data_IF_900851085341
#
_entry.id   IF_900851085341
#
_cell.length_a   1.000
_cell.length_b   1.000
_cell.length_c   1.000
_cell.angle_alpha   90.00
_cell.angle_beta   90.00
_cell.angle_gamma   90.00
#
_symmetry.space_group_name_H-M   'P 1'
#
loop_
_entity.id
_entity.type
_entity.pdbx_description
1 polymer ?
#
# COMPACT_ATOMS: atom_id res chain seq x y z
N UNK A 1 8.85 6.18 -2.93
CA UNK A 1 7.08 6.89 -2.99
C UNK A 1 7.06 7.81 -2.89
N UNK A 2 6.63 8.96 -4.18
CA UNK A 2 6.48 10.31 -3.87
C UNK A 2 4.77 10.03 -3.70
N UNK A 3 4.44 10.96 -2.53
CA UNK A 3 3.51 11.89 -2.51
C UNK A 3 3.27 13.02 -3.05
N UNK A 4 2.55 13.09 -4.47
CA UNK A 4 2.51 14.20 -5.42
C UNK A 4 1.28 14.58 -4.72
N UNK A 5 1.93 15.95 -4.32
CA UNK A 5 0.38 16.86 -3.91
C UNK A 5 0.03 17.42 -4.98
N UNK A 6 -0.91 18.27 -5.05
CA UNK A 6 -2.32 18.93 -5.49
C UNK A 6 -2.90 20.20 -5.42
N UNK A 7 -1.89 20.92 -4.55
CA UNK A 7 -2.50 22.49 -4.28
C UNK A 7 -2.03 22.73 -5.64
N UNK A 8 -2.42 23.56 -6.64
CA UNK A 8 -2.29 23.86 -7.77
C UNK A 8 -1.69 22.94 -8.98
N UNK A 9 -1.89 21.83 -8.66
CA UNK A 9 -1.10 21.55 -9.76
C UNK A 9 0.09 20.65 -9.88
N UNK A 10 0.98 20.84 -8.18
CA UNK A 10 2.49 21.41 -8.08
C UNK A 10 2.98 20.27 -7.69
N UNK A 11 4.05 19.33 -7.64
CA UNK A 11 4.56 18.25 -6.74
C UNK A 11 4.85 18.80 -5.79
N UNK A 12 4.88 18.15 -4.48
CA UNK A 12 5.33 18.52 -3.49
C UNK A 12 6.45 18.49 -2.82
N UNK A 13 7.29 19.03 -3.41
CA UNK A 13 9.03 18.85 -2.96
C UNK A 13 9.22 19.09 -1.46
N UNK A 14 8.38 19.98 -0.66
CA UNK A 14 9.09 20.32 1.02
C UNK A 14 10.60 21.00 0.42
N UNK A 15 10.94 21.75 1.54
CA UNK A 15 12.15 22.65 1.49
C UNK A 15 13.54 22.15 1.08
N UNK A 16 13.60 21.47 1.22
CA UNK A 16 14.66 20.58 0.67
C UNK A 16 14.81 19.22 -0.69
N UNK A 17 13.20 19.14 -1.16
CA UNK A 17 12.96 18.20 -1.93
C UNK A 17 12.80 16.81 -1.64
N UNK A 18 12.63 16.39 -0.08
CA UNK A 18 12.15 15.63 0.79
C UNK A 18 11.01 14.73 1.45
N UNK A 19 10.00 15.92 0.96
CA UNK A 19 8.74 15.79 1.52
C UNK A 19 8.27 14.34 0.34
N UNK A 20 6.68 14.08 1.12
CA UNK A 20 6.35 13.16 1.00
C UNK A 20 6.80 11.38 0.52
N UNK A 21 7.50 11.27 2.04
CA UNK A 21 8.10 10.18 2.36
C UNK A 21 7.19 9.48 3.71
N UNK A 22 5.56 9.68 3.09
CA UNK A 22 4.92 8.94 3.78
C UNK A 22 5.15 7.54 4.48
N UNK A 23 5.63 6.73 3.53
CA UNK A 23 6.13 4.75 4.15
C UNK A 23 7.29 5.24 5.52
N UNK A 24 7.29 6.27 5.80
CA UNK A 24 8.68 6.56 6.75
C UNK A 24 7.64 7.35 8.27
N UNK A 25 6.20 7.18 8.04
CA UNK A 25 5.68 7.60 9.39
C UNK A 25 5.51 5.65 10.34
N UNK A 26 5.60 6.26 11.36
CA UNK A 26 5.35 5.34 12.34
C UNK A 26 3.69 5.16 12.62
N UNK A 27 3.86 3.74 12.88
CA UNK A 27 2.52 3.55 12.76
C UNK A 27 2.16 2.52 14.19
N UNK A 28 3.69 1.67 14.51
CA UNK A 28 3.44 1.02 15.19
C UNK A 28 5.13 1.22 16.42
N UNK A 29 5.19 1.72 17.62
CA UNK A 29 5.78 2.25 18.66
C UNK A 29 6.73 1.15 18.49
N UNK A 30 7.69 1.39 18.60
CA UNK A 30 8.75 0.53 19.17
C UNK A 30 8.75 -0.79 17.81
N UNK A 31 7.74 -0.81 17.01
CA UNK A 31 7.50 -2.05 15.70
C UNK A 31 8.80 -2.11 15.05
N UNK A 32 8.81 -3.31 13.69
CA UNK A 32 9.86 -3.71 13.31
C UNK A 32 10.90 -2.35 12.44
N UNK A 33 12.40 -2.65 13.02
CA UNK A 33 13.25 -1.77 12.41
C UNK A 33 13.63 -1.39 11.09
N UNK A 34 13.40 0.08 10.45
CA UNK A 34 13.04 0.22 9.45
C UNK A 34 14.92 0.90 8.81
N UNK A 35 15.35 0.72 7.33
CA UNK A 35 16.18 1.52 7.01
C UNK A 35 16.62 2.74 7.28
N UNK A 36 15.62 3.59 6.99
CA UNK A 36 15.62 4.97 7.87
C UNK A 36 16.49 5.59 9.09
N UNK A 37 16.50 4.08 10.01
CA UNK A 37 17.16 4.29 11.35
C UNK A 37 15.89 4.64 12.68
N UNK A 38 14.62 4.62 11.92
CA UNK A 38 13.50 4.10 12.85
C UNK A 38 12.74 3.23 13.23
N UNK A 39 12.05 2.72 13.75
CA UNK A 39 10.78 1.71 13.84
C UNK A 39 9.84 2.02 13.79
N UNK A 40 8.88 0.86 13.66
CA UNK A 40 7.88 1.27 13.40
C UNK A 40 7.07 2.36 11.34
N UNK A 41 7.62 2.10 10.84
CA UNK A 41 7.37 2.37 9.82
C UNK A 41 6.50 2.21 9.09
N UNK A 42 5.72 2.63 8.70
CA UNK A 42 4.12 2.36 7.45
C UNK A 42 5.08 0.84 6.61
N UNK A 43 5.99 1.39 6.19
CA UNK A 43 6.71 0.92 4.74
C UNK A 43 6.88 -0.32 5.08
N UNK A 44 7.15 -0.56 6.53
CA UNK A 44 7.91 -2.06 6.98
C UNK A 44 6.38 -3.29 7.38
N UNK A 45 5.39 -2.60 7.13
CA UNK A 45 3.80 -3.46 7.17
C UNK A 45 3.14 -3.47 6.25
N UNK A 46 3.52 -2.18 5.00
CA UNK A 46 2.48 -2.00 3.77
C UNK A 46 3.11 -1.78 2.72
N UNK A 47 4.24 -1.91 2.50
CA UNK A 47 4.80 -2.67 1.40
C UNK A 47 4.77 -4.02 0.53
N UNK A 48 4.98 -4.58 -0.19
CA UNK A 48 5.02 -5.32 -1.28
C UNK A 48 6.02 -6.64 -0.52
N UNK A 49 7.48 -6.00 -0.02
CA UNK A 49 8.28 -6.71 1.13
C UNK A 49 7.50 -7.39 2.30
N UNK A 50 6.89 -6.22 2.83
CA UNK A 50 6.24 -6.63 3.75
C UNK A 50 5.18 -7.87 3.44
N UNK A 51 4.61 -7.50 2.69
CA UNK A 51 3.40 -8.93 2.60
C UNK A 51 3.97 -10.42 1.91
N UNK A 52 5.14 -10.43 1.40
CA UNK A 52 6.38 -11.70 1.44
C UNK A 52 6.55 -12.05 2.58
N UNK A 53 7.34 -11.12 3.42
CA UNK A 53 7.46 -11.32 4.84
C UNK A 53 6.41 -11.89 5.85
N UNK A 54 5.46 -11.43 5.76
CA UNK A 54 4.24 -11.85 6.53
C UNK A 54 3.55 -13.14 5.91
N UNK A 55 3.86 -13.09 4.60
CA UNK A 55 3.67 -14.79 4.11
C UNK A 55 4.16 -15.95 4.31
N UNK A 56 5.63 -15.42 4.03
CA UNK A 56 6.68 -16.61 4.77
C UNK A 56 6.32 -16.85 6.50
N UNK A 57 6.10 -16.12 7.08
CA UNK A 57 6.34 -15.80 8.26
C UNK A 57 4.88 -16.78 8.90
N UNK A 58 3.63 -16.79 8.26
CA UNK A 58 2.53 -17.29 8.26
C UNK A 58 2.73 -18.54 7.43
N UNK A 59 3.37 -19.04 6.44
CA UNK A 59 3.84 -20.61 6.06
C UNK A 59 4.82 -21.30 7.01
N UNK A 60 5.36 -20.70 7.48
CA UNK A 60 6.48 -21.21 8.75
C UNK A 60 5.34 -21.84 9.55
N UNK A 61 4.35 -20.87 10.25
CA UNK A 61 3.56 -21.11 11.17
C UNK A 61 2.60 -22.76 10.75
N UNK A 62 2.31 -22.29 9.49
CA UNK A 62 0.94 -23.27 9.06
C UNK A 62 1.49 -24.20 8.08
N UNK A 63 2.58 -24.71 8.32
CA UNK A 63 3.35 -25.66 7.00
C UNK A 63 2.05 -26.80 6.34
N UNK A 64 0.85 -26.69 6.50
CA UNK A 64 0.04 -27.26 5.94
C UNK A 64 -0.98 -26.40 5.30
N UNK A 65 -0.44 -25.42 5.38
CA UNK A 65 -1.71 -24.22 4.20
C UNK A 65 -1.96 -24.04 2.98
N UNK A 66 -2.58 -24.27 2.24
CA UNK A 66 -2.76 -23.77 0.76
C UNK A 66 -1.86 -22.77 0.08
N UNK A 67 -0.99 -22.35 1.42
CA UNK A 67 0.53 -21.17 0.84
C UNK A 67 0.70 -21.94 0.06
N UNK A 68 1.52 -23.30 1.05
CA UNK A 68 2.73 -24.17 0.85
C UNK A 68 2.52 -24.58 -0.95
N UNK A 69 1.85 -25.21 -1.59
CA UNK A 69 1.35 -25.28 -2.83
C UNK A 69 1.43 -23.86 -3.86
N UNK A 70 1.06 -23.40 -3.54
CA UNK A 70 0.92 -21.93 -4.32
C UNK A 70 2.32 -21.22 -3.94
N UNK A 71 3.53 -21.33 -3.32
CA UNK A 71 4.87 -20.95 -3.20
C UNK A 71 5.45 -22.42 -4.01
N UNK A 72 5.35 -23.50 -3.96
CA UNK A 72 5.55 -24.16 -4.88
C UNK A 72 5.73 -24.51 -6.67
N UNK A 73 3.87 -24.16 -6.72
CA UNK A 73 3.71 -23.72 -8.20
C UNK A 73 4.54 -22.77 -8.34
N UNK A 74 4.94 -21.08 -7.55
CA UNK A 74 5.99 -20.18 -8.04
C UNK A 74 7.34 -20.80 -7.62
N UNK A 75 7.88 -21.90 -8.44
CA UNK A 75 9.04 -22.47 -8.29
C UNK A 75 10.10 -21.53 -6.57
N UNK A 76 8.95 -22.21 -5.07
CA UNK A 76 9.34 -21.85 -4.29
C UNK A 76 9.88 -20.43 -4.06
N UNK A 77 9.25 -19.82 -5.06
CA UNK A 77 9.32 -17.86 -4.45
C UNK A 77 7.95 -17.42 -3.69
N UNK A 78 7.78 -16.93 -2.76
CA UNK A 78 6.98 -16.13 -1.94
C UNK A 78 6.80 -14.88 -3.01
N UNK A 79 5.75 -14.31 -3.82
CA UNK A 79 5.15 -13.17 -4.14
C UNK A 79 4.17 -12.28 -3.07
N UNK A 80 3.79 -11.38 -4.11
CA UNK A 80 3.17 -10.33 -3.52
C UNK A 80 1.80 -10.79 -3.34
N UNK A 81 1.66 -11.89 -4.36
CA UNK A 81 0.12 -12.46 -5.25
C UNK A 81 -0.41 -13.97 -3.87
N UNK A 82 1.03 -14.63 -3.01
CA UNK A 82 1.05 -15.54 -3.04
C UNK A 82 -0.02 -15.98 -1.74
N UNK A 83 -0.07 -14.80 -0.78
CA UNK A 83 -1.21 -14.86 0.24
C UNK A 83 -3.27 -14.59 -0.54
N UNK A 84 -2.61 -13.39 -1.21
CA UNK A 84 -4.34 -13.66 -2.03
C UNK A 84 -4.89 -14.64 -3.11
N UNK A 85 -3.66 -15.64 -3.79
CA UNK A 85 -3.94 -16.16 -4.22
C UNK A 85 -4.79 -17.41 -3.19
N UNK A 86 -4.25 -17.86 -2.35
CA UNK A 86 -4.57 -18.75 -1.13
C UNK A 86 -6.16 -18.24 -0.77
N UNK A 87 -5.99 -17.37 -0.21
CA UNK A 87 -7.60 -16.34 0.00
C UNK A 87 -8.41 -17.12 -0.97
N UNK A 88 -8.21 -16.71 -1.89
CA UNK A 88 -9.26 -17.30 -2.78
C UNK A 88 -9.44 -18.35 -3.44
N UNK A 89 -8.65 -19.32 -2.98
CA UNK A 89 -8.96 -20.61 -2.89
C UNK A 89 -9.51 -21.20 -1.48
N UNK A 90 -9.46 -20.20 -0.26
CA UNK A 90 -10.22 -20.64 0.58
C UNK A 90 -9.82 -20.61 2.05
N UNK A 91 -8.43 -20.92 1.53
CA UNK A 91 -7.42 -20.46 2.72
C UNK A 91 -7.54 -19.66 3.85
N UNK A 92 -7.52 -19.95 5.34
CA UNK A 92 -7.99 -19.26 6.23
C UNK A 92 -6.67 -18.64 6.38
N UNK A 93 -5.41 -19.12 6.40
CA UNK A 93 -3.89 -18.72 6.36
C UNK A 93 -3.78 -17.75 5.49
N UNK A 94 -3.95 -17.74 4.39
CA UNK A 94 -4.40 -16.45 3.08
C UNK A 94 -4.79 -15.57 3.21
N UNK A 95 -5.92 -15.66 4.25
CA UNK A 95 -6.69 -14.84 4.53
C UNK A 95 -6.73 -13.79 5.66
N UNK A 96 -5.95 -14.43 6.89
CA UNK A 96 -4.93 -13.92 7.80
C UNK A 96 -4.04 -12.61 7.25
N UNK A 97 -3.70 -13.11 6.33
CA UNK A 97 -2.06 -12.32 5.38
C UNK A 97 -3.36 -11.14 4.73
N UNK A 98 -4.00 -11.09 4.17
CA UNK A 98 -4.74 -10.37 3.43
C UNK A 98 -5.17 -9.53 4.78
N UNK A 99 -6.23 -9.73 5.24
CA UNK A 99 -6.35 -9.07 6.27
C UNK A 99 -5.62 -8.11 7.23
N UNK A 100 -4.54 -8.76 7.94
CA UNK A 100 -3.62 -7.78 8.67
C UNK A 100 -2.56 -6.74 7.32
N UNK A 101 -2.25 -7.35 6.20
CA UNK A 101 -2.14 -6.79 5.20
C UNK A 101 -2.64 -5.43 4.80
N UNK A 102 -3.90 -5.54 4.94
CA UNK A 102 -5.13 -4.96 4.55
C UNK A 102 -5.38 -3.62 6.09
N UNK A 103 -5.27 -3.73 6.63
CA UNK A 103 -5.25 -3.29 8.25
C UNK A 103 -4.03 -2.33 8.24
N UNK A 104 -2.62 -2.56 8.01
CA UNK A 104 -1.78 -2.11 7.63
C UNK A 104 -1.94 -1.08 6.95
N UNK A 105 -1.82 -1.27 5.72
CA UNK A 105 -2.21 -0.32 4.79
C UNK A 105 -3.47 0.45 4.40
N UNK A 106 -4.55 0.21 5.39
CA UNK A 106 -5.76 1.20 5.83
C UNK A 106 -5.08 2.22 6.72
N UNK A 107 -4.27 1.44 7.55
CA UNK A 107 -3.78 2.90 8.48
C UNK A 107 -3.07 3.90 8.20
N UNK A 108 -1.72 3.60 7.42
CA UNK A 108 -1.58 4.70 7.12
C UNK A 108 -2.23 5.89 5.54
N UNK A 109 -3.26 4.90 5.08
CA UNK A 109 -3.88 5.63 4.47
C UNK A 109 -4.56 6.52 5.20
N UNK A 110 -5.97 6.23 5.78
CA UNK A 110 -6.40 7.02 7.08
C UNK A 110 -5.47 8.28 7.18
N UNK A 111 -4.22 7.97 8.29
CA UNK A 111 -3.46 9.16 8.29
C UNK A 111 -3.30 9.51 7.42
N UNK A 112 -2.91 9.73 6.39
CA UNK A 112 -2.72 10.34 4.85
C UNK A 112 -3.95 11.14 4.44
N UNK A 113 -5.07 10.54 4.83
CA UNK A 113 -6.39 11.32 4.22
C UNK A 113 -6.37 11.98 5.77
N UNK A 114 -6.00 11.97 6.64
CA UNK A 114 -6.63 13.27 7.94
C UNK A 114 -5.40 14.08 7.93
N UNK A 115 -4.04 13.98 7.35
CA UNK A 115 -3.20 14.81 7.50
C UNK A 115 -3.45 15.95 6.15
N UNK A 116 -3.61 15.53 4.54
CA UNK A 116 -3.52 15.80 3.86
C UNK A 116 -5.01 16.34 3.40
N UNK A 117 -6.04 15.69 3.48
CA UNK A 117 -6.96 15.35 3.31
C UNK A 117 -7.58 15.69 1.23
N UNK A 118 -7.04 14.86 0.29
CA UNK A 118 -7.08 15.11 -0.93
C UNK A 118 -7.71 14.69 -1.36
N UNK A 119 -8.66 15.32 -2.68
CA UNK A 119 -9.63 14.83 -2.99
C UNK A 119 -9.49 13.20 -3.58
N UNK A 120 -8.24 12.77 -4.41
CA UNK A 120 -8.40 11.68 -4.44
C UNK A 120 -6.53 10.91 -3.86
N UNK A 121 -6.80 9.92 -3.29
CA UNK A 121 -6.06 9.12 -3.06
C UNK A 121 -5.82 7.71 -3.82
N UNK A 122 -4.73 7.78 -4.68
CA UNK A 122 -3.98 6.36 -5.62
C UNK A 122 -3.52 5.35 -5.10
N UNK A 123 -3.86 4.30 -4.87
CA UNK A 123 -2.96 3.26 -4.51
C UNK A 123 -2.42 2.39 -6.02
N UNK A 124 -1.25 2.43 -5.75
CA UNK A 124 0.01 1.57 -7.03
C UNK A 124 0.62 0.71 -7.00
N UNK A 125 1.39 0.49 -7.25
CA UNK A 125 2.34 -0.64 -7.08
C UNK A 125 1.30 -2.11 -7.44
N UNK A 126 2.58 -3.05 -7.45
CA UNK A 126 2.00 -4.62 -7.53
C UNK A 126 0.95 -5.21 -6.99
N UNK A 127 0.80 -4.67 -5.95
CA UNK A 127 -0.11 -5.39 -4.82
C UNK A 127 -1.27 -4.36 -5.59
N UNK A 128 -1.39 -3.28 -6.16
CA UNK A 128 -3.13 -2.35 -6.32
C UNK A 128 -3.58 -3.58 -7.67
N UNK A 129 -2.87 -4.53 -8.35
CA UNK A 129 -3.44 -5.40 -9.22
C UNK A 129 -4.15 -6.30 -8.43
N UNK A 130 -3.96 -6.66 -7.31
CA UNK A 130 -4.64 -7.55 -6.65
C UNK A 130 -6.86 -7.27 -6.98
N UNK A 131 -7.27 -8.05 -6.58
CA UNK A 131 -9.21 -7.93 -6.96
C UNK A 131 -9.41 -6.30 -5.82
N UNK A 132 -10.65 -6.28 -6.43
CA UNK A 132 -10.92 -4.96 -5.66
C UNK A 132 -11.68 -5.33 -4.00
N UNK A 133 -12.61 -6.74 -4.08
CA UNK A 133 -12.35 -7.32 -3.01
C UNK A 133 -11.78 -7.61 -1.67
N UNK A 134 -10.65 -7.42 -2.21
CA UNK A 134 -9.41 -8.33 -1.67
C UNK A 134 -8.63 -6.96 -0.57
N UNK A 135 -8.64 -6.12 -1.88
CA UNK A 135 -7.69 -4.84 -1.48
C UNK A 135 -8.46 -3.57 -1.16
N UNK A 136 -9.42 -2.93 -2.13
CA UNK A 136 -9.80 -1.94 -2.42
C UNK A 136 -10.64 -1.49 -1.71
N UNK A 137 -11.67 -2.31 -1.58
CA UNK A 137 -13.32 -2.00 -0.50
C UNK A 137 -12.86 -1.90 0.47
N UNK A 138 -12.04 -3.24 0.96
CA UNK A 138 -11.36 -3.03 2.76
C UNK A 138 -10.82 -2.07 3.19
N UNK A 139 -10.08 -1.50 2.24
CA UNK A 139 -9.23 -0.16 2.87
C UNK A 139 -10.31 0.82 2.77
N UNK A 140 -10.97 1.07 1.28
CA UNK A 140 -12.09 2.35 1.59
C UNK A 140 -13.26 2.37 2.07
N UNK A 141 -13.46 0.70 2.72
CA UNK A 141 -14.65 0.79 4.24
C UNK A 141 -13.99 1.04 5.58
N UNK A 142 -12.57 1.15 5.59
CA UNK A 142 -11.78 1.04 6.79
C UNK A 142 -11.64 2.94 6.88
N UNK A 143 -10.84 3.05 5.46
CA UNK A 143 -10.99 4.73 5.67
C UNK A 143 -12.40 5.23 5.93
N UNK A 144 -13.41 4.94 5.27
CA UNK A 144 -14.67 5.79 5.41
C UNK A 144 -15.28 5.97 6.73
N UNK A 145 -14.84 4.84 7.60
CA UNK A 145 -14.84 4.74 9.40
C UNK A 145 -14.41 5.36 10.39
N UNK A 146 -12.62 5.58 9.96
CA UNK A 146 -11.93 6.16 10.35
C UNK A 146 -10.95 7.22 10.37
N UNK A 147 -11.58 7.91 9.26
CA UNK A 147 -10.99 9.42 8.70
C UNK A 147 -11.95 10.21 9.67
N UNK A 148 -11.57 11.27 9.70
CA UNK A 148 -12.27 12.69 10.28
C UNK A 148 -13.42 12.91 9.49
N UNK A 149 -14.51 12.66 10.30
CA UNK A 149 -15.63 13.36 9.71
C UNK A 149 -16.16 14.21 9.02
N UNK A 150 -15.97 14.55 8.02
CA UNK A 150 -15.97 15.79 6.76
C UNK A 150 -16.62 16.24 5.76
N UNK A 151 -17.98 15.79 6.17
CA UNK A 151 -19.39 15.46 5.73
C UNK A 151 -19.67 14.60 4.36
N UNK A 152 -20.46 14.57 4.13
CA UNK A 152 -20.91 13.22 2.91
C UNK A 152 -20.49 13.47 1.83
N UNK A 153 -19.80 14.38 1.50
CA UNK A 153 -19.78 15.12 0.08
C UNK A 153 -17.91 15.29 -0.33
N UNK A 154 -17.61 15.12 0.91
CA UNK A 154 -16.25 15.89 0.76
C UNK A 154 -15.19 14.80 1.05
N UNK A 155 -15.39 13.35 0.73
CA UNK A 155 -14.35 12.21 1.22
C UNK A 155 -13.65 12.11 0.30
N UNK A 156 -12.45 11.82 0.50
CA UNK A 156 -11.30 11.18 0.27
C UNK A 156 -12.01 10.49 -1.10
N UNK A 157 -11.71 9.91 -2.24
CA UNK A 157 -11.80 9.02 -3.24
C UNK A 157 -10.32 7.98 -3.41
N UNK A 158 -11.21 6.86 -2.64
CA UNK A 158 -9.90 5.37 -2.46
C UNK A 158 -9.65 4.97 -3.77
N UNK A 159 -8.65 5.14 -5.09
CA UNK A 159 -8.87 4.35 -6.37
C UNK A 159 -7.41 3.73 -6.30
N UNK A 160 -7.32 2.83 -7.44
CA UNK A 160 -6.13 1.92 -7.79
C UNK A 160 -5.87 3.07 -9.16
N UNK A 161 -4.08 3.21 -8.75
CA UNK A 161 -3.74 3.85 -9.98
C UNK A 161 -3.53 2.86 -11.28
N UNK A 162 -3.98 4.33 -12.68
CA UNK A 162 -4.71 3.58 -13.71
C UNK A 162 -3.40 3.12 -14.55
N UNK A 163 -2.24 3.58 -14.60
CA UNK A 163 -1.08 3.36 -15.20
C UNK A 163 -0.30 2.56 -14.91
N UNK A 164 -0.35 1.63 -13.70
CA UNK A 164 1.00 0.12 -13.07
C UNK A 164 2.11 0.96 -13.02
N UNK A 165 2.85 -0.11 -13.68
CA UNK A 165 4.15 0.05 -13.91
C UNK A 165 5.19 0.43 -14.89
N UNK A 166 4.37 1.26 -15.71
CA UNK A 166 4.73 2.47 -16.59
C UNK A 166 4.54 3.66 -15.83
N UNK A 167 3.69 4.17 -14.95
CA UNK A 167 3.35 5.65 -14.24
C UNK A 167 5.05 6.24 -14.19
N UNK A 168 5.99 5.47 -14.04
CA UNK A 168 7.19 5.87 -13.85
C UNK A 168 8.27 6.40 -15.06
N UNK A 169 7.70 5.18 -16.14
CA UNK A 169 8.16 5.63 -17.65
C UNK A 169 7.57 6.78 -18.16
N UNK A 170 6.27 7.00 -18.01
CA UNK A 170 5.27 8.30 -18.33
C UNK A 170 5.60 9.60 -17.55
N UNK A 171 5.59 9.43 -16.48
CA UNK A 171 6.31 10.80 -15.92
C UNK A 171 7.10 11.25 -16.03
N UNK A 172 8.32 10.49 -15.99
CA UNK A 172 9.79 10.72 -16.76
C UNK A 172 9.87 11.46 -18.59
N UNK A 173 8.84 10.98 -19.18
CA UNK A 173 8.68 11.39 -20.64
C UNK A 173 8.20 12.55 -20.20
N UNK A 174 7.01 13.15 -19.31
CA UNK A 174 6.20 14.61 -19.07
C UNK A 174 7.56 15.03 -18.80
N UNK A 175 7.65 14.90 -18.05
CA UNK A 175 8.85 15.88 -17.16
C UNK A 175 10.04 16.33 -18.57
N UNK A 176 10.48 15.61 -19.49
CA UNK A 176 10.43 16.50 -20.42
C UNK A 176 10.43 17.23 -21.74
N UNK A 177 9.17 17.44 -21.52
CA UNK A 177 7.67 18.13 -22.34
C UNK A 177 7.91 19.83 -21.03
N UNK A 178 8.20 19.49 -19.98
CA UNK A 178 7.95 20.82 -19.21
C UNK A 178 9.06 21.42 -19.10
N UNK A 179 10.47 21.03 -19.81
CA UNK A 179 11.14 22.29 -19.53
C UNK A 179 11.54 22.93 -21.17
N UNK A 180 10.68 23.21 -21.29
CA UNK A 180 10.56 24.61 -22.31
C UNK A 180 9.87 25.53 -21.94
N UNK A 181 10.40 26.18 -20.93
CA UNK A 181 9.84 27.65 -20.29
C UNK A 181 11.12 28.15 -20.22
#
# INVERSE_FOLDING_TARGET
SAASDVYKRQIYHGANGMAGEVGHMVIEQNGLPCPCGRHGCWEQYASATALKRMTAEALAAYPDSILARVITENDGHVSGQSAFIAAREGDPVGQLVCDRYVDYLACGVVNVVNIFQPDTLAIGGGVSNEADEQLLLPVQQRVARESIPCGKDRRTRIVKAQLGNRAGLIGAALLGKNKRI
#
